data_IF_367010467380
#
_entry.id   IF_367010467380
#
_cell.length_a   1.000
_cell.length_b   1.000
_cell.length_c   1.000
_cell.angle_alpha   90.00
_cell.angle_beta   90.00
_cell.angle_gamma   90.00
#
_symmetry.space_group_name_H-M   'P 1'
#
loop_
_entity.id
_entity.type
_entity.pdbx_description
1 polymer ?
#
# COMPACT_ATOMS: atom_id res chain seq x y z
N UNK A 1 -9.44 16.80 5.92
CA UNK A 1 -8.84 17.28 4.44
C UNK A 1 -7.53 17.52 4.72
N UNK A 2 -6.45 17.01 4.12
CA UNK A 2 -4.77 16.92 4.48
C UNK A 2 -4.89 18.19 4.16
N UNK A 3 -4.54 19.20 4.92
CA UNK A 3 -3.78 20.43 4.68
C UNK A 3 -2.53 20.22 4.14
N UNK A 4 -2.50 20.96 3.39
CA UNK A 4 -1.40 20.74 1.80
C UNK A 4 -0.32 21.55 2.87
N UNK A 5 -0.55 22.55 3.66
CA UNK A 5 0.66 23.38 4.50
C UNK A 5 1.65 23.03 5.74
N UNK A 6 1.03 21.81 5.87
CA UNK A 6 1.71 20.60 7.31
C UNK A 6 2.83 20.52 7.09
N UNK A 7 3.77 20.95 8.25
CA UNK A 7 5.58 20.11 8.41
C UNK A 7 5.15 18.99 7.90
N UNK A 8 6.60 18.42 7.29
CA UNK A 8 6.39 17.24 7.06
C UNK A 8 7.36 16.49 8.24
N UNK A 9 6.87 15.82 9.26
CA UNK A 9 7.21 14.93 9.99
C UNK A 9 8.10 13.72 9.52
N UNK A 10 9.58 13.17 9.48
CA UNK A 10 9.52 11.63 9.23
C UNK A 10 9.21 10.93 10.36
N UNK A 11 8.17 10.10 10.69
CA UNK A 11 7.75 9.53 11.61
C UNK A 11 8.67 8.20 11.69
N UNK A 12 8.86 7.66 12.90
CA UNK A 12 9.70 6.32 13.56
C UNK A 12 8.46 5.65 13.80
N UNK A 13 9.13 4.23 13.30
CA UNK A 13 8.05 3.00 14.06
C UNK A 13 8.09 3.13 15.42
N UNK A 14 9.54 3.76 16.48
CA UNK A 14 9.12 3.91 18.21
C UNK A 14 8.30 4.72 18.38
N UNK A 15 8.21 5.88 17.60
CA UNK A 15 7.31 6.82 17.60
C UNK A 15 5.79 6.56 17.62
N UNK A 16 5.47 5.44 16.90
CA UNK A 16 4.10 5.23 16.69
C UNK A 16 3.39 3.90 17.10
N UNK A 17 4.52 2.94 17.42
CA UNK A 17 4.50 1.56 18.08
C UNK A 17 3.09 1.29 18.50
N UNK A 18 3.57 2.31 19.75
CA UNK A 18 2.30 2.05 20.70
C UNK A 18 1.08 2.41 20.57
N UNK A 19 1.04 3.48 20.14
CA UNK A 19 -0.17 3.79 19.81
C UNK A 19 -1.23 3.06 18.30
N UNK A 20 -0.09 2.68 17.55
CA UNK A 20 -0.99 1.60 16.69
C UNK A 20 -1.33 -0.01 17.12
N UNK A 21 -0.55 -0.84 17.85
CA UNK A 21 -1.02 -1.96 18.65
C UNK A 21 -1.88 -1.78 19.66
N UNK A 22 -2.14 -0.59 20.39
CA UNK A 22 -3.31 -0.72 20.56
C UNK A 22 -4.41 0.37 19.90
N UNK A 23 -5.04 0.12 19.15
CA UNK A 23 -6.22 0.58 18.70
C UNK A 23 -6.98 1.01 18.79
N UNK A 24 -7.72 1.78 19.74
CA UNK A 24 -8.81 2.31 20.41
C UNK A 24 -10.15 1.97 19.54
N UNK A 25 -11.22 1.86 20.06
CA UNK A 25 -12.40 1.59 19.02
C UNK A 25 -13.39 2.95 19.03
N UNK A 26 -14.24 2.94 17.91
CA UNK A 26 -15.34 3.87 18.26
C UNK A 26 -14.75 5.15 16.98
N UNK A 27 -13.45 4.63 16.35
CA UNK A 27 -13.07 5.61 15.25
C UNK A 27 -13.74 5.95 14.16
N UNK A 28 -13.89 7.00 13.37
CA UNK A 28 -14.71 7.47 12.56
C UNK A 28 -14.25 6.38 11.24
N UNK A 29 -14.97 5.61 10.32
CA UNK A 29 -14.87 4.56 9.51
C UNK A 29 -14.67 5.76 8.39
N UNK A 30 -15.85 6.67 8.28
CA UNK A 30 -15.58 8.25 7.19
C UNK A 30 -14.14 8.55 7.26
N UNK A 31 -14.05 8.89 8.61
CA UNK A 31 -12.46 9.59 8.54
C UNK A 31 -11.25 8.73 7.91
N UNK A 32 -11.14 7.72 8.43
CA UNK A 32 -10.38 6.79 8.12
C UNK A 32 -9.96 6.24 6.43
N UNK A 33 -11.27 6.11 5.84
CA UNK A 33 -10.86 6.22 4.32
C UNK A 33 -10.87 7.51 3.79
N UNK A 34 -11.08 8.63 4.17
CA UNK A 34 -11.02 9.30 3.66
C UNK A 34 -9.02 9.96 4.46
N UNK A 35 -8.66 9.40 5.20
CA UNK A 35 -7.08 9.46 5.02
C UNK A 35 -6.56 8.62 3.73
N UNK A 36 -7.16 7.24 4.40
CA UNK A 36 -6.65 6.26 2.95
C UNK A 36 -6.67 6.90 1.80
N UNK A 37 -7.42 7.44 1.08
CA UNK A 37 -7.89 8.32 -0.24
C UNK A 37 -6.73 9.74 -0.54
N UNK A 38 -6.47 10.50 1.08
CA UNK A 38 -5.71 11.60 1.23
C UNK A 38 -4.20 11.14 1.13
N UNK A 39 -4.08 9.97 1.39
CA UNK A 39 -2.15 9.73 1.84
C UNK A 39 -1.75 8.63 0.70
N UNK A 40 -3.22 9.29 -0.54
CA UNK A 40 -2.87 8.39 -1.97
C UNK A 40 -2.60 6.97 -1.88
N UNK A 41 -2.77 6.26 -1.17
CA UNK A 41 -2.69 4.65 -0.29
C UNK A 41 -4.01 4.19 -2.21
N UNK A 42 -5.07 4.42 -2.02
CA UNK A 42 -5.83 4.01 -2.95
C UNK A 42 -5.66 4.27 -4.74
N UNK A 43 -4.61 5.01 -4.65
CA UNK A 43 -3.73 5.23 -6.01
C UNK A 43 -3.09 4.04 -6.14
N UNK A 44 -2.98 2.62 -5.58
CA UNK A 44 -1.92 1.47 -5.75
C UNK A 44 -3.16 0.12 -4.92
N UNK A 45 -3.53 0.95 -3.99
CA UNK A 45 -4.47 -0.47 -3.62
C UNK A 45 -5.62 -0.16 -3.77
N UNK A 46 -6.69 -1.55 -3.84
CA UNK A 46 -7.66 -1.55 -3.62
C UNK A 46 -8.25 -2.08 -2.43
N UNK A 47 -9.68 -1.17 -1.84
CA UNK A 47 -10.24 -2.10 -0.88
C UNK A 47 -12.01 -2.13 -0.95
N UNK A 48 -12.51 -3.15 -0.66
CA UNK A 48 -13.85 -3.20 -0.94
C UNK A 48 -14.29 -3.02 -2.65
N UNK A 49 -13.51 -3.37 -3.17
CA UNK A 49 -13.24 -2.75 -4.73
C UNK A 49 -13.08 -1.20 -5.49
N UNK A 50 -12.70 -0.55 -4.31
CA UNK A 50 -12.32 0.77 -4.84
C UNK A 50 -10.65 0.45 -4.75
N UNK A 51 -10.15 1.35 -5.76
CA UNK A 51 -8.67 1.75 -5.93
C UNK A 51 -8.03 0.47 -6.94
N UNK A 52 -6.65 0.77 -7.03
CA UNK A 52 -5.98 0.11 -7.77
C UNK A 52 -5.70 -1.20 -7.49
N UNK A 53 -5.36 -2.05 -8.14
CA UNK A 53 -4.61 -3.29 -8.20
C UNK A 53 -2.61 -3.50 -8.41
N UNK A 54 -2.39 -2.65 -8.32
CA UNK A 54 -0.66 -2.23 -8.00
C UNK A 54 -0.13 -2.83 -7.20
N UNK A 55 -0.98 -2.93 -5.99
CA UNK A 55 -0.46 -3.23 -4.41
C UNK A 55 -1.58 -4.26 -4.45
N UNK A 56 -1.07 -4.98 -3.57
CA UNK A 56 -2.04 -6.16 -2.87
C UNK A 56 -3.65 -5.45 -2.33
N UNK A 57 -4.56 -6.32 -2.71
CA UNK A 57 -6.28 -6.30 -2.47
C UNK A 57 -6.37 -5.73 -1.07
N UNK A 58 -6.47 -5.24 -0.32
CA UNK A 58 -6.38 -4.73 0.88
C UNK A 58 -7.39 -5.44 1.91
N UNK A 59 -8.45 -5.74 1.11
CA UNK A 59 -9.98 -5.99 1.40
C UNK A 59 -9.60 -8.04 2.24
N UNK A 60 -8.19 -8.32 1.05
CA UNK A 60 -8.17 -9.93 1.41
C UNK A 60 -6.48 -9.87 2.20
N UNK A 61 -5.95 -8.65 2.97
CA UNK A 61 -5.27 -8.57 4.15
C UNK A 61 -5.49 -10.08 5.03
N UNK A 62 -3.97 -10.65 5.06
CA UNK A 62 -4.45 -11.69 6.04
C UNK A 62 -4.64 -11.52 7.09
N UNK A 63 -5.67 -11.83 7.74
CA UNK A 63 -6.21 -11.94 9.36
C UNK A 63 -5.13 -11.64 10.54
N UNK A 64 -4.33 -12.24 10.35
CA UNK A 64 -2.49 -12.36 11.12
C UNK A 64 -2.21 -10.78 10.53
N UNK A 65 -1.99 -10.81 9.79
CA UNK A 65 -1.24 -9.07 9.57
C UNK A 65 -1.81 -8.04 10.85
N UNK A 66 -0.23 -8.20 11.88
CA UNK A 66 -0.81 -6.69 12.72
C UNK A 66 -0.61 -5.51 12.61
N UNK A 67 -1.28 -4.98 13.30
CA UNK A 67 -1.00 -3.17 12.77
C UNK A 67 0.27 -2.79 12.87
N UNK A 68 1.48 -3.62 13.67
CA UNK A 68 2.16 -3.18 13.47
C UNK A 68 3.21 -3.33 12.37
N UNK A 69 2.73 -4.48 11.65
CA UNK A 69 3.59 -4.97 10.21
C UNK A 69 2.73 -3.59 9.50
N UNK A 70 1.83 -4.13 9.39
CA UNK A 70 1.19 -3.08 8.28
C UNK A 70 2.20 -1.58 8.62
N UNK A 71 2.22 -0.89 9.69
CA UNK A 71 2.94 0.10 10.19
C UNK A 71 4.06 -0.06 9.71
N UNK A 72 4.82 -0.99 9.93
CA UNK A 72 6.38 -1.01 9.32
C UNK A 72 6.56 -1.62 7.86
N UNK A 73 5.58 -2.49 7.09
CA UNK A 73 5.52 -1.84 5.61
C UNK A 73 5.48 -0.55 5.00
N UNK A 74 4.37 0.65 5.36
CA UNK A 74 4.35 1.59 5.38
C UNK A 74 5.96 2.58 5.43
N UNK A 75 6.27 2.45 6.34
CA UNK A 75 7.45 3.37 6.80
C UNK A 75 8.89 2.51 6.37
N UNK A 76 9.04 1.23 5.83
CA UNK A 76 9.83 0.47 5.09
C UNK A 76 9.70 0.05 4.23
N UNK A 77 8.68 0.68 3.00
CA UNK A 77 8.11 -0.29 1.86
C UNK A 77 9.27 -1.07 0.84
N UNK A 78 10.40 -0.92 1.32
CA UNK A 78 11.44 -1.94 0.37
C UNK A 78 12.10 -2.94 1.07
N UNK A 79 11.18 -3.22 2.92
CA UNK A 79 12.16 -4.13 3.31
C UNK A 79 11.60 -5.25 3.20
N UNK A 80 10.26 -5.54 2.66
CA UNK A 80 9.51 -6.65 2.48
C UNK A 80 8.81 -6.67 1.08
N UNK A 81 9.54 -6.98 0.12
CA UNK A 81 8.63 -6.63 -1.21
C UNK A 81 7.97 -7.98 -1.68
N UNK A 82 6.58 -7.98 -1.68
CA UNK A 82 6.02 -9.57 -2.08
C UNK A 82 6.41 -10.06 -3.56
N UNK A 83 6.83 -10.86 -3.99
CA UNK A 83 7.46 -11.40 -5.53
C UNK A 83 6.31 -11.14 -6.22
N UNK A 84 4.81 -11.26 -6.41
CA UNK A 84 4.02 -10.79 -7.02
C UNK A 84 4.23 -8.84 -7.93
N UNK A 85 4.58 -8.25 -6.55
CA UNK A 85 4.33 -6.63 -6.46
C UNK A 85 6.05 -5.74 -6.98
N UNK A 86 7.14 -6.75 -7.15
CA UNK A 86 8.35 -6.45 -7.24
C UNK A 86 8.81 -6.37 -9.01
N UNK A 87 8.91 -4.81 -9.24
CA UNK A 87 9.80 -4.74 -10.09
C UNK A 87 11.10 -5.58 -10.53
N UNK A 88 10.90 -5.91 -11.82
CA UNK A 88 11.78 -6.58 -12.36
C UNK A 88 12.70 -6.02 -13.56
N UNK A 89 13.70 -5.80 -13.61
CA UNK A 89 14.46 -5.09 -14.47
C UNK A 89 14.65 -5.87 -15.55
N UNK A 90 14.31 -6.02 -16.75
CA UNK A 90 14.34 -6.86 -18.20
C UNK A 90 15.27 -6.24 -19.06
N UNK A 91 16.61 -6.75 -19.08
CA UNK A 91 17.47 -6.26 -20.20
C UNK A 91 17.13 -7.76 -21.41
N UNK A 92 17.40 -6.67 -22.71
CA UNK A 92 16.80 -7.85 -23.77
C UNK A 92 18.77 -7.49 -24.66
N UNK A 93 18.35 -8.20 -25.80
CA UNK A 93 19.28 -9.12 -26.58
C UNK A 93 19.93 -7.69 -27.26
N UNK A 94 18.85 -6.53 -27.74
CA UNK A 94 18.97 -5.61 -28.38
C UNK A 94 19.81 -4.31 -27.18
N UNK A 95 19.74 -4.83 -26.14
CA UNK A 95 20.62 -3.76 -25.31
C UNK A 95 19.32 -2.43 -24.34
N UNK A 96 18.33 -3.14 -24.40
CA UNK A 96 17.31 -2.42 -23.98
C UNK A 96 17.02 -2.67 -22.58
N UNK A 97 16.68 -2.07 -21.37
CA UNK A 97 16.38 -1.93 -20.33
C UNK A 97 14.84 -1.75 -19.89
N UNK A 98 13.90 -2.67 -19.74
CA UNK A 98 12.83 -2.35 -19.39
C UNK A 98 12.07 -2.64 -17.76
N UNK A 99 12.10 -2.14 -16.79
CA UNK A 99 11.92 -2.00 -15.54
C UNK A 99 9.85 -1.88 -15.48
N UNK A 100 9.53 -2.81 -15.13
CA UNK A 100 8.08 -3.06 -14.72
C UNK A 100 7.61 -4.16 -13.76
N UNK A 101 6.14 -4.56 -13.35
CA UNK A 101 5.81 -5.30 -12.82
C UNK A 101 5.63 -6.72 -14.06
N UNK A 102 5.90 -7.99 -13.66
CA UNK A 102 5.54 -8.82 -14.44
C UNK A 102 4.17 -9.11 -14.42
N UNK A 103 3.36 -8.92 -15.13
CA UNK A 103 2.05 -9.28 -15.21
C UNK A 103 1.59 -10.93 -15.29
N UNK A 104 2.01 -11.39 -16.46
CA UNK A 104 2.01 -12.70 -16.68
C UNK A 104 3.11 -13.07 -17.17
N UNK A 105 3.77 -14.57 -17.30
CA UNK A 105 4.33 -15.30 -17.29
C UNK A 105 4.10 -16.62 -18.23
N UNK A 106 4.59 -16.47 -19.30
CA UNK A 106 3.99 -18.07 -19.78
C UNK A 106 5.40 -18.94 -20.42
N UNK A 107 5.13 -19.64 -21.49
CA UNK A 107 6.86 -20.90 -21.52
C UNK A 107 7.71 -19.91 -22.97
N UNK A 108 6.53 -18.96 -23.09
CA UNK A 108 7.43 -17.97 -24.37
C UNK A 108 7.72 -16.65 -24.38
N UNK A 109 6.90 -16.23 -23.47
CA UNK A 109 6.79 -14.61 -23.28
C UNK A 109 6.83 -14.40 -21.43
N UNK A 110 7.36 -13.23 -21.43
CA UNK A 110 6.56 -11.74 -20.32
C UNK A 110 6.01 -10.88 -20.71
N UNK A 111 4.85 -10.76 -19.89
CA UNK A 111 4.46 -9.32 -19.84
C UNK A 111 4.25 -8.93 -18.89
N UNK A 112 5.17 -7.20 -19.34
CA UNK A 112 5.07 -6.47 -18.48
C UNK A 112 4.58 -5.23 -18.26
N UNK A 113 3.96 -4.21 -17.16
CA UNK A 113 3.41 -2.94 -16.88
C UNK A 113 4.64 -2.33 -16.37
N UNK A 114 5.23 -1.24 -17.28
CA UNK A 114 6.14 -0.03 -16.74
C UNK A 114 5.40 0.81 -15.56
N UNK A 115 4.82 1.23 -15.57
CA UNK A 115 3.84 2.16 -14.93
C UNK A 115 2.51 1.88 -15.14
N UNK A 116 1.75 1.18 -14.14
CA UNK A 116 0.34 0.94 -14.94
C UNK A 116 -0.44 2.06 -14.03
N UNK A 117 -0.10 3.05 -13.17
CA UNK A 117 -0.63 4.49 -12.90
C UNK A 117 -0.94 5.49 -14.31
N UNK A 118 0.38 5.20 -15.48
CA UNK A 118 0.02 5.95 -16.26
C UNK A 118 -0.67 5.91 -17.65
N UNK A 119 -1.63 4.72 -17.43
CA UNK A 119 -2.43 3.94 -18.47
C UNK A 119 -1.36 3.74 -19.70
N UNK A 120 0.34 2.92 -19.09
CA UNK A 120 0.78 2.80 -20.20
C UNK A 120 0.38 1.36 -20.19
N UNK A 121 0.54 0.92 -21.84
CA UNK A 121 0.39 -0.55 -22.13
C UNK A 121 0.80 -0.96 -21.84
N UNK A 122 0.68 -2.47 -21.69
CA UNK A 122 1.51 -3.78 -21.35
C UNK A 122 2.41 -4.16 -22.39
N UNK A 123 3.64 -4.22 -22.57
CA UNK A 123 4.57 -4.73 -23.25
C UNK A 123 4.66 -7.12 -22.69
N UNK A 124 4.78 -6.98 -24.33
CA UNK A 124 5.17 -8.73 -24.26
C UNK A 124 6.56 -8.64 -24.73
N UNK A 125 7.45 -9.20 -23.77
CA UNK A 125 8.44 -9.52 -24.21
C UNK A 125 8.67 -11.28 -24.70
N UNK A 126 9.47 -11.49 -25.46
CA UNK A 126 9.81 -13.19 -25.63
C UNK A 126 10.71 -13.12 -24.46
N UNK A 127 10.84 -14.08 -24.56
CA UNK A 127 11.80 -15.02 -23.66
C UNK A 127 13.56 -15.19 -23.87
N UNK A 128 13.29 -15.74 -25.87
CA UNK A 128 14.76 -15.71 -26.42
C UNK A 128 15.21 -14.00 -26.61
N UNK A 129 14.22 -13.32 -26.65
CA UNK A 129 15.18 -11.63 -26.52
C UNK A 129 16.20 -11.31 -25.31
N UNK A 130 15.37 -12.21 -23.83
CA UNK A 130 15.76 -11.80 -22.70
C UNK A 130 17.44 -12.44 -22.23
N UNK A 131 18.33 -11.44 -21.80
CA UNK A 131 19.52 -11.96 -21.77
C UNK A 131 19.85 -11.94 -20.22
N UNK A 132 18.61 -10.60 -19.88
CA UNK A 132 18.96 -10.71 -18.07
C UNK A 132 17.85 -10.11 -16.96
N UNK A 133 17.99 -10.63 -15.70
CA UNK A 133 16.72 -10.29 -15.53
C UNK A 133 16.98 -10.16 -14.12
N UNK A 134 16.86 -8.69 -13.16
CA UNK A 134 17.17 -8.84 -11.56
C UNK A 134 15.67 -7.96 -11.17
N UNK A 135 15.68 -8.65 -9.91
CA UNK A 135 14.25 -8.10 -9.20
C UNK A 135 15.36 -6.93 -8.65
N UNK A 136 13.98 -5.73 -8.40
CA UNK A 136 14.48 -4.37 -7.97
C UNK A 136 14.56 -4.65 -6.00
N UNK A 137 15.46 -3.87 -5.36
CA UNK A 137 15.70 -3.77 -4.25
C UNK A 137 14.98 -2.47 -3.36
N UNK A 138 14.24 -1.90 -4.52
CA UNK A 138 13.28 -0.75 -4.26
C UNK A 138 11.70 -1.10 -4.63
N UNK A 139 11.08 -0.61 -3.75
CA UNK A 139 9.66 -0.85 -3.93
C UNK A 139 8.93 0.26 -4.72
N UNK A 140 8.22 -0.26 -5.52
CA UNK A 140 7.36 0.81 -6.13
C UNK A 140 5.99 1.62 -5.41
N UNK A 141 6.19 1.49 -3.77
CA UNK A 141 5.23 1.69 -2.82
C UNK A 141 6.24 2.90 -2.25
N UNK A 142 5.99 4.54 -2.34
CA UNK A 142 6.77 5.29 -1.57
C UNK A 142 7.04 5.80 -0.33
N UNK A 143 8.71 5.97 -0.33
CA UNK A 143 8.40 6.43 0.83
C UNK A 143 7.67 7.52 1.75
N UNK A 144 7.95 8.09 3.24
CA UNK A 144 7.17 9.23 3.52
C UNK A 144 6.08 9.83 3.03
N UNK A 145 4.95 8.24 3.08
CA UNK A 145 3.65 8.32 2.70
C UNK A 145 2.73 8.90 3.87
N UNK A 146 2.99 8.96 5.35
CA UNK A 146 2.68 9.28 6.34
C UNK A 146 3.34 10.69 6.96
N UNK A 147 4.23 11.60 6.07
CA UNK A 147 5.04 12.26 6.69
C UNK A 147 3.60 13.17 6.90
N UNK A 148 2.71 14.05 6.13
CA UNK A 148 1.96 14.92 6.60
C UNK A 148 0.53 14.87 7.45
N UNK A 149 0.82 13.24 8.00
CA UNK A 149 -0.02 13.04 8.42
C UNK A 149 0.11 13.14 10.20
N UNK A 150 -1.04 13.59 10.73
CA UNK A 150 -0.87 13.54 12.69
C UNK A 150 -1.06 12.05 12.59
N UNK A 151 -0.21 12.52 13.69
CA UNK A 151 -0.33 10.60 14.49
C UNK A 151 -1.89 10.49 14.66
N UNK A 152 -2.87 11.01 14.80
CA UNK A 152 -4.18 10.49 14.94
C UNK A 152 -4.75 10.06 13.78
N UNK A 153 -4.52 10.48 12.27
CA UNK A 153 -4.62 10.79 10.94
C UNK A 153 -4.27 9.41 10.72
N UNK A 154 -2.83 8.28 11.21
CA UNK A 154 -2.03 7.55 10.97
C UNK A 154 -2.75 6.44 11.54
N UNK A 155 -2.86 6.35 12.79
CA UNK A 155 -4.06 5.91 13.57
C UNK A 155 -5.22 5.13 12.85
N UNK A 156 -5.76 6.23 12.60
CA UNK A 156 -6.64 6.22 11.64
C UNK A 156 -6.77 5.28 10.19
N UNK A 157 -5.87 5.78 9.59
CA UNK A 157 -5.35 5.09 8.06
C UNK A 157 -4.83 3.32 8.82
N UNK A 158 -3.74 3.33 9.67
CA UNK A 158 -3.89 2.01 9.93
C UNK A 158 -5.00 1.16 10.38
N UNK A 159 -5.96 1.71 11.31
CA UNK A 159 -7.18 0.96 11.58
C UNK A 159 -8.27 0.75 10.19
N UNK A 160 -8.35 1.51 8.80
CA UNK A 160 -8.61 1.08 7.93
C UNK A 160 -8.26 -0.24 7.25
N UNK A 161 -6.68 0.23 7.36
CA UNK A 161 -5.93 -1.18 6.63
C UNK A 161 -6.35 -2.45 7.80
N UNK A 162 -6.12 -2.11 9.15
CA UNK A 162 -6.13 -3.75 9.83
C UNK A 162 -7.52 -4.19 9.87
N UNK A 163 -8.64 -3.00 9.85
CA UNK A 163 -10.46 -3.54 9.28
C UNK A 163 -10.41 -4.28 7.82
N UNK A 164 -9.71 -4.17 7.06
CA UNK A 164 -9.66 -4.58 5.87
C UNK A 164 -10.86 -3.53 5.06
N UNK A 165 -11.33 -2.44 5.28
CA UNK A 165 -12.29 -1.74 5.02
C UNK A 165 -13.52 -1.78 5.57
N UNK A 166 -13.85 -3.16 6.33
CA UNK A 166 -14.80 -3.10 7.01
C UNK A 166 -15.87 -2.23 8.20
N UNK A 167 -16.60 -1.24 7.78
CA UNK A 167 -17.39 -0.47 8.59
C UNK A 167 -18.24 -1.25 9.81
N UNK A 168 -18.22 -2.30 10.04
CA UNK A 168 -18.52 -3.37 11.03
C UNK A 168 -17.96 -3.37 12.10
N UNK A 169 -16.52 -3.81 11.47
CA UNK A 169 -15.28 -4.17 12.75
C UNK A 169 -15.63 -3.38 13.83
N UNK A 170 -15.15 -3.63 14.76
CA UNK A 170 -14.80 -3.54 16.05
C UNK A 170 -14.52 -2.10 16.24
N UNK A 171 -13.22 -1.73 15.34
CA UNK A 171 -12.46 -0.30 15.17
C UNK A 171 -13.06 0.69 15.56
N UNK A 172 -14.43 0.48 14.66
CA UNK A 172 -15.76 1.34 13.59
C UNK A 172 -16.45 1.32 14.70
N UNK A 173 -16.69 0.46 15.21
CA UNK A 173 -17.96 0.18 16.69
C UNK A 173 -17.70 0.76 17.59
N UNK A 174 -19.08 1.68 18.19
CA UNK A 174 -18.82 1.97 19.69
C UNK A 174 -18.47 3.76 19.99
N UNK A 175 -19.67 4.30 19.07
CA UNK A 175 -19.71 5.47 19.92
C UNK A 175 -21.06 5.88 20.80
N UNK A 176 -21.60 4.92 20.88
CA UNK A 176 -22.97 5.18 22.25
C UNK A 176 -22.55 4.49 22.87
N UNK A 177 -22.13 4.48 24.42
CA UNK A 177 -21.95 4.30 25.67
C UNK A 177 -23.05 5.77 25.87
N UNK A 178 -24.14 5.65 26.62
CA UNK A 178 -25.48 6.19 27.01
C UNK A 178 -24.79 7.25 27.99
N UNK A 179 -25.11 8.43 27.89
CA UNK A 179 -25.44 9.88 28.83
C UNK A 179 -26.76 9.75 28.82
N UNK A 180 -27.41 9.21 29.27
CA UNK A 180 -29.36 8.95 29.52
C UNK A 180 -28.48 9.39 31.58
N UNK A 181 -28.94 10.51 32.16
CA UNK A 181 -28.92 10.71 33.21
C UNK A 181 -29.40 12.17 33.39
#
# INVERSE_FOLDING_TARGET
>A
MLKFTRPRKEWTFDELASSVTQLEHGRSFRGAEKIFQAATCVSCHRVNGIGNEFGPDLTKLDPKTTSAEILKSILDPSAKIDDKYVTTLIETDSGQVISGLILKEDDSSVTVIENPLAKAEARVIKKDEIVGRKKSTTSMMPKGLLDKLTREEIIDLISFIAARGDKNNSLFQGGHAGHGH
#
